data_IF_285064780410
#
_entry.id   IF_285064780410
#
_cell.length_a   1.000
_cell.length_b   1.000
_cell.length_c   1.000
_cell.angle_alpha   90.00
_cell.angle_beta   90.00
_cell.angle_gamma   90.00
#
_symmetry.space_group_name_H-M   'P 1'
#
loop_
_entity.id
_entity.type
_entity.pdbx_description
1 polymer ?
#
# COMPACT_ATOMS: atom_id res chain seq x y z
N UNK A 1 -0.37 13.31 -59.11
CA UNK A 1 -0.23 12.87 -57.76
C UNK A 1 0.28 13.35 -56.64
N UNK A 2 -0.77 14.14 -55.81
CA UNK A 2 -0.44 15.02 -54.80
C UNK A 2 -0.19 14.04 -53.35
N UNK A 3 1.13 14.04 -53.51
CA UNK A 3 1.22 13.02 -52.11
C UNK A 3 0.48 13.96 -50.84
N UNK A 4 -0.48 12.87 -49.81
CA UNK A 4 -1.57 13.09 -48.89
C UNK A 4 0.26 13.15 -47.75
N UNK A 5 -0.19 14.58 -47.23
CA UNK A 5 0.59 14.90 -45.91
C UNK A 5 0.46 14.03 -44.75
N UNK A 6 0.82 12.86 -44.22
CA UNK A 6 0.50 11.93 -43.29
C UNK A 6 1.19 13.30 -41.99
N UNK A 7 0.67 14.47 -41.84
CA UNK A 7 0.95 15.32 -40.85
C UNK A 7 0.09 14.46 -39.24
N UNK A 8 0.18 13.51 -38.84
CA UNK A 8 -0.19 13.18 -37.29
C UNK A 8 -0.30 13.55 -36.34
N UNK A 9 0.00 14.97 -36.28
CA UNK A 9 -0.60 16.00 -35.34
C UNK A 9 -1.48 16.43 -34.71
N UNK A 10 -2.67 15.71 -35.07
CA UNK A 10 -4.39 15.93 -34.76
C UNK A 10 -4.11 14.71 -33.78
N UNK A 11 -4.48 15.50 -32.24
CA UNK A 11 -4.65 15.50 -31.07
C UNK A 11 -5.58 13.97 -30.96
N UNK A 12 -6.28 13.36 -31.67
CA UNK A 12 -7.40 12.43 -32.19
C UNK A 12 -7.67 11.51 -31.38
N UNK A 13 -6.68 10.53 -30.60
CA UNK A 13 -6.59 9.71 -29.39
C UNK A 13 -6.38 9.81 -28.06
N UNK A 14 -6.04 11.21 -27.43
CA UNK A 14 -6.00 11.37 -26.04
C UNK A 14 -7.30 11.36 -25.48
N UNK A 15 -7.12 11.02 -24.35
CA UNK A 15 -8.42 10.46 -23.27
C UNK A 15 -8.32 11.88 -22.81
N UNK A 16 -10.31 12.17 -22.71
CA UNK A 16 -10.27 12.81 -21.87
C UNK A 16 -9.87 13.91 -20.71
N UNK A 17 -9.58 13.13 -19.82
CA UNK A 17 -8.85 13.60 -18.71
C UNK A 17 -7.11 14.37 -18.75
N UNK A 18 -7.01 13.90 -20.17
CA UNK A 18 -5.20 14.57 -20.57
C UNK A 18 -6.05 15.96 -21.34
N UNK A 19 -7.17 16.10 -22.11
CA UNK A 19 -7.57 17.08 -23.34
C UNK A 19 -7.93 17.87 -21.94
N UNK A 20 -8.74 17.54 -21.15
CA UNK A 20 -9.16 18.70 -20.24
C UNK A 20 -8.41 19.48 -19.22
N UNK A 21 -6.98 18.97 -19.49
CA UNK A 21 -6.13 19.69 -17.90
C UNK A 21 -6.32 21.44 -18.10
N UNK A 22 -6.29 21.83 -16.97
CA UNK A 22 -6.26 23.04 -17.13
C UNK A 22 -5.20 24.09 -17.53
N UNK A 23 -5.07 24.73 -17.91
CA UNK A 23 -4.56 26.20 -18.72
C UNK A 23 -3.69 26.77 -17.68
N UNK A 24 -4.22 27.46 -16.95
CA UNK A 24 -4.57 28.39 -15.68
C UNK A 24 -5.34 28.19 -14.79
N UNK A 25 -4.63 29.06 -13.09
CA UNK A 25 -5.19 28.37 -12.17
C UNK A 25 -6.68 29.10 -12.79
N UNK A 26 -7.44 30.08 -13.43
CA UNK A 26 -8.76 30.24 -13.53
C UNK A 26 -9.58 28.63 -13.82
N UNK A 27 -9.17 27.72 -14.52
CA UNK A 27 -9.58 26.69 -15.16
C UNK A 27 -9.59 25.62 -13.76
N UNK A 28 -8.24 25.75 -13.13
CA UNK A 28 -7.99 24.51 -11.93
C UNK A 28 -9.12 24.59 -10.87
N UNK A 29 -9.76 23.75 -10.80
CA UNK A 29 -10.86 23.38 -9.89
C UNK A 29 -10.78 22.47 -8.20
N UNK A 30 -10.68 23.04 -7.33
CA UNK A 30 -10.68 22.96 -5.94
C UNK A 30 -9.20 23.48 -5.34
N UNK A 31 -8.84 22.72 -4.31
CA UNK A 31 -7.31 23.18 -3.50
C UNK A 31 -7.69 24.65 -2.82
N UNK A 32 -8.76 25.09 -2.63
CA UNK A 32 -9.21 26.68 -2.07
C UNK A 32 -8.11 26.92 -0.76
N UNK A 33 -7.86 25.73 -0.04
CA UNK A 33 -6.70 25.87 0.96
C UNK A 33 -5.59 26.33 0.57
N UNK A 34 -5.17 26.16 -0.65
CA UNK A 34 -3.79 26.24 -0.59
C UNK A 34 -4.16 27.65 -2.05
N UNK A 35 -4.77 27.50 -3.27
CA UNK A 35 -5.03 28.32 -3.79
C UNK A 35 -5.82 29.58 -4.13
N UNK A 36 -6.86 29.55 -2.89
CA UNK A 36 -7.44 31.13 -2.87
C UNK A 36 -6.95 32.22 -3.18
N UNK A 37 -7.18 33.08 -3.56
CA UNK A 37 -6.47 34.18 -4.14
C UNK A 37 -5.91 35.17 -2.94
N UNK A 38 -5.25 35.79 -3.33
CA UNK A 38 -3.89 36.42 -2.16
C UNK A 38 -3.19 35.63 -1.40
N UNK A 39 -3.45 34.00 -1.07
CA UNK A 39 -2.39 33.45 -0.78
C UNK A 39 -0.90 33.24 -1.16
N UNK A 40 -0.23 32.79 -0.53
CA UNK A 40 1.15 32.93 -0.73
C UNK A 40 1.69 32.27 -2.63
N UNK A 41 1.19 30.65 -1.92
CA UNK A 41 1.40 29.84 -3.78
C UNK A 41 0.50 30.60 -4.74
N UNK A 42 -0.79 31.17 -5.09
CA UNK A 42 -0.86 31.37 -6.64
C UNK A 42 -0.20 33.00 -6.82
N UNK A 43 -0.02 33.62 -6.00
CA UNK A 43 1.37 34.56 -5.95
C UNK A 43 2.07 34.50 -6.55
N UNK A 44 2.79 33.91 -6.06
CA UNK A 44 4.11 32.85 -6.61
C UNK A 44 3.85 32.35 -8.20
N UNK A 45 3.02 31.57 -7.74
CA UNK A 45 2.21 30.91 -9.49
C UNK A 45 2.22 32.10 -10.35
N UNK A 46 1.72 32.72 -10.34
CA UNK A 46 0.97 34.47 -10.91
C UNK A 46 2.39 34.97 -11.35
N UNK A 47 3.36 35.38 -10.35
CA UNK A 47 4.20 35.85 -10.46
C UNK A 47 5.52 35.41 -11.25
N UNK A 48 5.48 33.39 -11.95
CA UNK A 48 6.29 33.18 -12.36
C UNK A 48 7.29 32.39 -11.09
N UNK A 49 6.88 32.59 -10.01
CA UNK A 49 8.44 32.76 -9.27
C UNK A 49 8.50 31.02 -8.56
N UNK A 50 8.95 30.59 -9.52
CA UNK A 50 9.33 29.14 -9.17
C UNK A 50 10.11 28.37 -7.99
N UNK A 51 9.76 28.07 -7.07
CA UNK A 51 10.67 26.96 -5.95
C UNK A 51 10.38 25.48 -6.28
N UNK A 52 11.28 24.75 -5.92
CA UNK A 52 11.25 23.28 -5.74
C UNK A 52 10.01 22.59 -4.69
N UNK A 53 9.17 22.31 -5.22
CA UNK A 53 7.73 21.39 -4.23
C UNK A 53 7.46 19.97 -4.51
N UNK A 54 7.25 19.34 -3.10
CA UNK A 54 5.93 18.07 -3.17
C UNK A 54 4.90 18.10 -2.99
N UNK A 55 4.08 17.74 -4.14
CA UNK A 55 2.74 17.26 -4.24
C UNK A 55 1.96 16.47 -3.65
N UNK A 56 1.50 16.04 -2.20
CA UNK A 56 1.26 15.43 -1.52
C UNK A 56 -0.19 15.32 -1.30
N UNK A 57 -0.84 14.08 -2.14
CA UNK A 57 -2.21 14.21 -2.12
C UNK A 57 -2.64 12.86 -2.84
N UNK A 58 -4.12 12.39 -2.32
CA UNK A 58 -4.69 11.37 -3.04
C UNK A 58 -4.51 11.22 -4.99
N UNK A 59 -4.88 10.12 -5.66
CA UNK A 59 -5.15 10.09 -7.23
C UNK A 59 -6.13 11.02 -7.02
N UNK A 60 -5.71 11.64 -8.38
CA UNK A 60 -7.34 12.22 -9.32
C UNK A 60 -7.47 13.87 -8.36
N UNK A 61 -6.55 13.94 -7.26
CA UNK A 61 -6.09 15.59 -7.25
C UNK A 61 -5.79 16.84 -7.63
N UNK A 62 -5.14 16.72 -8.62
CA UNK A 62 -4.43 17.69 -10.00
C UNK A 62 -3.38 18.10 -9.52
N UNK A 63 -2.31 17.05 -9.06
CA UNK A 63 -1.26 17.16 -8.77
C UNK A 63 -0.36 17.46 -10.38
N UNK A 64 -0.57 16.48 -11.00
CA UNK A 64 0.20 17.02 -12.70
C UNK A 64 -0.44 18.16 -13.41
N UNK A 65 -1.29 18.03 -13.16
CA UNK A 65 -1.99 19.61 -13.78
C UNK A 65 -1.69 20.33 -13.20
N UNK A 66 -1.37 20.93 -11.58
CA UNK A 66 -0.45 22.08 -11.14
C UNK A 66 0.19 22.30 -11.33
N UNK A 67 1.41 21.23 -11.73
CA UNK A 67 2.80 21.26 -12.20
C UNK A 67 2.26 21.85 -13.25
N UNK A 68 1.93 21.54 -14.54
CA UNK A 68 1.75 22.18 -15.67
C UNK A 68 0.79 23.31 -15.59
N UNK A 69 0.11 23.75 -14.70
CA UNK A 69 0.24 25.44 -14.73
C UNK A 69 0.95 25.95 -14.59
N UNK A 70 1.60 26.00 -13.45
CA UNK A 70 3.30 26.64 -12.60
C UNK A 70 4.03 26.75 -13.72
N UNK A 71 4.40 25.76 -15.01
CA UNK A 71 5.17 25.87 -15.86
C UNK A 71 4.39 26.89 -16.61
N UNK A 72 3.36 26.63 -17.03
CA UNK A 72 2.84 27.75 -18.24
C UNK A 72 3.42 29.28 -17.37
N UNK A 73 2.79 29.60 -16.29
CA UNK A 73 2.97 30.87 -16.06
C UNK A 73 4.18 31.30 -15.42
N UNK A 74 5.27 30.36 -15.52
CA UNK A 74 6.85 30.87 -15.21
C UNK A 74 7.15 30.56 -16.84
N UNK A 75 6.93 30.35 -17.79
CA UNK A 75 7.32 30.11 -19.19
C UNK A 75 8.79 28.74 -18.81
N UNK A 76 8.21 27.85 -18.34
CA UNK A 76 8.96 26.88 -18.10
C UNK A 76 8.85 25.60 -19.28
N UNK A 77 9.73 24.67 -19.33
CA UNK A 77 9.97 23.91 -20.19
C UNK A 77 9.42 22.58 -19.55
N UNK A 78 8.53 21.86 -19.37
CA UNK A 78 8.26 20.34 -18.09
C UNK A 78 8.76 19.08 -18.91
N UNK A 79 9.60 18.61 -18.44
CA UNK A 79 10.21 17.32 -18.54
C UNK A 79 9.87 16.69 -17.46
N UNK A 80 9.12 15.04 -17.98
CA UNK A 80 8.36 14.17 -17.19
C UNK A 80 8.71 12.76 -16.69
N UNK A 81 8.93 12.09 -15.15
CA UNK A 81 9.25 10.77 -15.38
C UNK A 81 8.75 10.49 -14.72
N UNK A 82 8.55 9.33 -14.41
CA UNK A 82 7.37 8.45 -13.88
C UNK A 82 8.44 7.42 -12.71
N UNK A 83 8.31 7.41 -11.60
CA UNK A 83 9.51 6.64 -10.58
C UNK A 83 9.10 4.98 -10.62
N UNK A 84 7.95 4.83 -11.09
CA UNK A 84 7.37 3.48 -11.56
C UNK A 84 8.29 3.16 -12.46
N UNK A 85 8.30 3.87 -13.67
CA UNK A 85 8.99 3.30 -15.07
C UNK A 85 10.30 3.65 -14.94
N UNK A 86 10.74 4.67 -14.85
CA UNK A 86 12.04 5.12 -14.84
C UNK A 86 13.26 4.77 -13.74
N UNK A 87 14.83 4.32 -14.40
CA UNK A 87 15.70 3.74 -13.62
C UNK A 87 16.30 4.76 -13.42
N UNK A 88 17.95 4.72 -13.20
CA UNK A 88 18.87 5.79 -13.05
C UNK A 88 19.55 6.37 -14.88
N UNK A 89 19.11 5.42 -15.95
CA UNK A 89 19.05 6.61 -17.14
C UNK A 89 18.29 7.30 -17.57
N UNK A 90 17.05 7.12 -17.41
CA UNK A 90 16.25 8.14 -17.38
C UNK A 90 15.95 9.38 -16.97
N UNK A 91 16.35 9.09 -15.50
CA UNK A 91 16.98 10.34 -14.90
C UNK A 91 17.70 11.28 -15.06
N UNK A 92 19.18 10.44 -16.11
CA UNK A 92 20.18 11.17 -16.42
C UNK A 92 19.89 11.77 -17.67
N UNK A 93 19.08 11.25 -18.47
CA UNK A 93 18.23 11.55 -19.84
C UNK A 93 17.46 13.01 -19.26
N UNK A 94 16.66 13.17 -18.92
CA UNK A 94 16.32 14.04 -18.39
C UNK A 94 16.47 15.80 -17.78
N UNK A 95 17.96 14.93 -17.31
CA UNK A 95 18.95 15.98 -16.47
C UNK A 95 19.62 16.54 -17.75
N UNK A 96 20.18 16.03 -18.97
CA UNK A 96 20.56 16.40 -19.27
C UNK A 96 19.67 17.54 -20.33
N UNK A 97 18.62 17.03 -21.02
CA UNK A 97 18.12 17.92 -21.52
C UNK A 97 17.62 19.07 -20.61
N UNK A 98 17.60 19.20 -19.50
CA UNK A 98 17.46 20.09 -18.46
C UNK A 98 18.58 21.07 -18.78
N UNK A 99 20.15 20.53 -19.03
CA UNK A 99 21.00 20.97 -18.96
C UNK A 99 20.76 21.84 -20.12
N UNK A 100 20.63 21.31 -21.43
CA UNK A 100 21.11 21.68 -22.43
C UNK A 100 19.61 23.44 -22.27
N UNK A 101 18.41 22.41 -22.04
CA UNK A 101 17.47 23.76 -22.20
C UNK A 101 17.86 25.26 -21.21
N UNK A 102 18.99 24.91 -20.18
CA UNK A 102 19.53 25.83 -19.29
C UNK A 102 20.79 26.93 -19.94
N UNK A 103 21.29 26.19 -20.92
CA UNK A 103 22.37 27.02 -21.73
C UNK A 103 21.63 27.38 -23.14
N UNK A 104 20.37 26.94 -23.52
CA UNK A 104 19.32 27.42 -24.32
C UNK A 104 18.85 29.12 -23.63
N UNK A 105 18.95 29.07 -22.50
CA UNK A 105 18.63 30.32 -21.52
C UNK A 105 17.09 29.53 -21.02
N UNK A 106 16.52 28.81 -21.45
CA UNK A 106 15.30 28.20 -21.27
C UNK A 106 14.97 27.38 -19.43
N UNK A 107 14.11 27.82 -19.01
CA UNK A 107 13.83 27.14 -17.78
C UNK A 107 13.16 26.00 -17.41
N UNK A 108 13.80 24.68 -16.70
CA UNK A 108 13.18 23.64 -16.52
C UNK A 108 12.45 23.73 -15.56
N UNK A 109 10.97 22.88 -15.14
CA UNK A 109 10.24 22.07 -14.41
C UNK A 109 10.80 20.54 -15.04
N UNK A 110 11.46 19.63 -13.70
CA UNK A 110 11.64 18.47 -13.91
C UNK A 110 10.39 18.06 -13.01
N UNK A 111 9.29 17.25 -13.61
CA UNK A 111 8.42 16.92 -12.73
C UNK A 111 8.38 15.23 -12.47
N UNK A 112 8.38 14.65 -11.56
CA UNK A 112 8.58 13.59 -10.57
C UNK A 112 7.17 12.91 -10.61
N UNK A 113 6.97 11.85 -10.70
CA UNK A 113 5.37 11.50 -10.82
C UNK A 113 5.70 10.05 -9.75
N UNK A 114 5.12 9.48 -8.74
CA UNK A 114 4.98 8.78 -7.64
C UNK A 114 6.63 8.69 -7.02
N UNK A 115 7.09 9.85 -6.41
CA UNK A 115 8.10 9.99 -6.39
C UNK A 115 8.79 9.03 -5.29
N UNK A 116 7.87 8.74 -4.15
CA UNK A 116 7.96 7.42 -3.08
C UNK A 116 8.69 6.52 -3.56
N UNK A 117 8.57 5.86 -5.24
CA UNK A 117 9.04 5.05 -5.06
C UNK A 117 10.59 4.97 -5.74
N UNK A 118 11.79 6.20 -5.64
CA UNK A 118 12.79 5.91 -5.49
C UNK A 118 13.74 5.90 -4.65
N UNK A 119 14.43 5.00 -4.78
CA UNK A 119 15.51 4.69 -3.82
C UNK A 119 15.99 6.11 -3.24
N UNK A 120 16.89 6.03 -2.10
CA UNK A 120 17.67 7.13 -1.93
C UNK A 120 18.97 7.77 -2.67
N UNK A 121 19.50 6.72 -3.27
CA UNK A 121 20.37 7.54 -4.59
C UNK A 121 20.33 8.05 -5.75
N UNK A 122 18.48 7.25 -5.98
CA UNK A 122 17.89 7.63 -6.98
C UNK A 122 17.32 9.64 -6.43
N UNK A 123 16.84 9.28 -5.64
CA UNK A 123 16.90 10.94 -5.36
C UNK A 123 17.83 11.94 -4.73
N UNK A 124 18.96 11.28 -4.21
CA UNK A 124 20.09 11.64 -4.34
C UNK A 124 20.94 12.46 -5.43
N UNK A 125 20.04 11.86 -6.69
CA UNK A 125 20.54 12.36 -7.91
C UNK A 125 20.41 13.43 -8.45
N UNK A 126 19.12 14.11 -7.78
CA UNK A 126 18.60 14.96 -8.13
C UNK A 126 19.06 16.57 -7.45
N UNK A 127 19.77 16.04 -6.53
CA UNK A 127 20.35 17.46 -5.63
C UNK A 127 21.02 18.52 -6.37
N UNK A 128 22.42 18.24 -6.80
CA UNK A 128 23.07 19.30 -7.41
C UNK A 128 22.75 20.06 -8.48
N UNK A 129 21.69 19.00 -9.41
CA UNK A 129 20.84 20.42 -10.32
C UNK A 129 19.35 21.37 -9.57
N UNK A 130 18.90 20.98 -8.30
CA UNK A 130 18.31 21.72 -7.48
C UNK A 130 19.34 23.01 -7.30
N UNK A 131 20.33 22.37 -6.91
CA UNK A 131 21.15 23.60 -5.73
C UNK A 131 21.66 24.42 -6.86
N UNK A 132 22.45 24.00 -8.25
CA UNK A 132 23.00 24.71 -9.48
C UNK A 132 21.63 25.74 -10.51
N UNK A 133 20.40 25.30 -9.75
CA UNK A 133 19.61 25.86 -10.79
C UNK A 133 19.12 25.36 -12.14
N UNK A 134 19.52 24.39 -12.23
CA UNK A 134 19.29 23.50 -13.35
C UNK A 134 18.09 23.54 -13.77
N UNK A 135 17.31 22.57 -12.42
CA UNK A 135 15.95 22.17 -12.60
C UNK A 135 15.32 23.13 -11.45
N UNK A 136 14.11 23.35 -10.93
CA UNK A 136 12.89 23.11 -10.32
C UNK A 136 12.28 21.94 -10.42
N UNK A 137 12.23 21.14 -9.07
CA UNK A 137 11.69 20.25 -9.24
C UNK A 137 10.64 19.64 -8.28
N UNK A 138 9.06 19.10 -9.13
CA UNK A 138 8.12 19.07 -8.82
C UNK A 138 8.08 17.58 -8.59
N UNK A 139 8.14 17.11 -7.37
CA UNK A 139 7.43 15.64 -6.87
C UNK A 139 6.51 15.35 -6.86
N UNK A 140 5.04 14.41 -7.09
CA UNK A 140 3.95 13.88 -6.82
C UNK A 140 4.30 12.67 -6.02
N UNK A 141 3.34 12.23 -5.28
CA UNK A 141 3.19 11.63 -4.39
C UNK A 141 1.49 11.65 -3.53
N UNK A 142 1.57 10.16 -3.29
CA UNK A 142 0.17 9.63 -3.13
C UNK A 142 0.73 9.05 -1.35
N UNK A 143 1.29 8.74 -0.98
CA UNK A 143 2.05 8.49 0.40
C UNK A 143 3.05 9.62 1.29
N UNK A 144 2.68 9.36 2.57
CA UNK A 144 3.35 10.68 3.41
C UNK A 144 4.60 10.83 3.04
N UNK A 145 5.21 11.79 2.57
CA UNK A 145 6.63 12.28 2.29
C UNK A 145 7.79 12.24 3.10
N UNK A 146 7.15 12.30 4.56
CA UNK A 146 7.99 12.67 5.53
C UNK A 146 8.61 11.03 5.70
N UNK A 147 8.24 10.44 5.82
CA UNK A 147 8.64 8.46 5.61
C UNK A 147 9.36 7.63 4.08
N UNK A 148 9.10 8.21 3.11
CA UNK A 148 9.58 7.89 1.81
C UNK A 148 10.50 8.73 1.71
N UNK A 149 10.44 9.68 1.30
CA UNK A 149 11.27 11.32 0.88
C UNK A 149 12.96 11.22 1.66
N UNK A 150 13.92 11.38 1.52
CA UNK A 150 15.00 11.72 2.11
C UNK A 150 14.95 13.07 2.61
N UNK A 151 15.87 13.19 3.80
CA UNK A 151 15.77 14.52 4.20
C UNK A 151 16.02 15.51 3.79
N UNK A 152 16.95 15.46 2.60
CA UNK A 152 17.97 16.39 1.74
C UNK A 152 17.09 16.94 0.69
N UNK A 153 16.16 16.36 0.00
CA UNK A 153 15.43 16.31 -0.87
C UNK A 153 14.07 17.53 0.30
N UNK A 154 13.92 16.88 1.03
CA UNK A 154 12.65 17.51 1.71
C UNK A 154 13.34 18.93 2.51
N UNK A 155 14.41 19.30 2.30
CA UNK A 155 15.43 20.62 2.78
C UNK A 155 15.00 21.25 1.57
N UNK A 156 14.76 21.27 0.47
CA UNK A 156 15.04 22.08 -0.90
C UNK A 156 13.40 22.11 -1.34
N UNK A 157 12.67 21.08 -0.98
CA UNK A 157 11.13 21.42 -1.79
C UNK A 157 10.34 21.60 -0.88
N UNK A 158 9.32 22.61 -0.84
CA UNK A 158 8.62 22.70 -0.19
C UNK A 158 7.23 21.83 -0.22
N UNK A 159 6.55 20.75 0.90
CA UNK A 159 5.29 20.47 0.98
C UNK A 159 4.03 20.54 0.92
N UNK A 160 3.16 20.51 -0.30
CA UNK A 160 2.18 20.93 -0.14
C UNK A 160 0.99 20.12 -0.19
N UNK A 161 0.11 20.01 0.91
CA UNK A 161 -0.95 18.90 0.93
C UNK A 161 -1.97 18.92 -0.17
N UNK A 162 -2.88 18.43 -0.98
CA UNK A 162 -3.83 18.17 -1.42
C UNK A 162 -4.57 17.50 -0.84
N UNK A 163 -5.86 18.20 -0.99
CA UNK A 163 -7.10 17.16 -0.37
C UNK A 163 -7.68 16.66 -1.80
N UNK A 164 -8.25 15.29 -1.72
CA UNK A 164 -9.37 15.24 -2.18
C UNK A 164 -10.87 16.09 -2.36
N UNK A 165 -10.97 16.75 -4.28
CA UNK A 165 -12.15 17.29 -4.56
C UNK A 165 -13.32 17.06 -3.46
N UNK A 166 -14.22 17.89 -3.16
CA UNK A 166 -15.35 17.86 -2.62
C UNK A 166 -16.51 17.27 -4.13
N UNK A 167 -17.86 16.95 -3.61
CA UNK A 167 -19.24 16.60 -4.51
C UNK A 167 -18.76 17.59 -5.69
N UNK A 168 -18.76 19.07 -5.12
CA UNK A 168 -19.32 20.10 -5.57
C UNK A 168 -17.93 20.38 -6.49
N UNK A 169 -16.97 20.77 -6.20
CA UNK A 169 -15.52 20.13 -7.22
C UNK A 169 -16.02 19.21 -8.28
N UNK A 170 -15.84 17.88 -8.22
CA UNK A 170 -16.39 16.93 -9.23
C UNK A 170 -17.27 17.12 -10.27
N UNK A 171 -18.54 17.40 -9.60
CA UNK A 171 -19.41 18.23 -10.38
C UNK A 171 -19.21 19.61 -11.49
N UNK A 172 -18.30 20.27 -10.98
CA UNK A 172 -17.59 21.64 -11.56
C UNK A 172 -16.94 20.56 -13.04
N UNK A 173 -16.07 19.99 -12.70
CA UNK A 173 -15.11 19.48 -13.60
C UNK A 173 -15.83 18.78 -14.67
N UNK A 174 -16.89 18.06 -14.04
CA UNK A 174 -17.82 17.63 -15.20
C UNK A 174 -18.65 18.40 -16.20
N UNK A 175 -19.21 19.71 -15.48
CA UNK A 175 -19.37 20.62 -16.36
C UNK A 175 -18.41 21.32 -17.08
N UNK A 176 -17.51 21.58 -16.66
CA UNK A 176 -16.31 22.42 -17.24
C UNK A 176 -15.68 20.99 -18.38
N UNK A 177 -15.85 19.46 -18.14
CA UNK A 177 -16.19 18.91 -19.64
C UNK A 177 -16.82 19.25 -20.38
N UNK A 178 -18.38 19.27 -20.20
CA UNK A 178 -19.63 19.34 -20.61
C UNK A 178 -19.46 20.68 -21.75
N UNK A 179 -19.48 21.39 -20.96
CA UNK A 179 -19.02 23.14 -21.56
C UNK A 179 -18.24 23.27 -22.64
N UNK A 180 -16.88 22.54 -22.80
CA UNK A 180 -15.73 23.10 -23.49
C UNK A 180 -16.12 22.31 -24.80
N UNK A 181 -16.07 23.35 -25.81
CA UNK A 181 -16.62 23.52 -27.37
C UNK A 181 -14.94 22.69 -28.50
N UNK A 182 -13.70 22.59 -27.34
CA UNK A 182 -12.41 22.42 -28.27
C UNK A 182 -11.90 21.14 -27.98
N UNK A 183 -12.01 21.27 -26.26
CA UNK A 183 -11.52 19.92 -25.45
C UNK A 183 -12.39 18.85 -24.90
N UNK A 184 -13.77 19.71 -24.51
CA UNK A 184 -14.43 18.44 -24.24
C UNK A 184 -15.54 18.36 -24.94
N UNK A 185 -16.68 17.81 -24.77
CA UNK A 185 -18.20 17.42 -25.31
C UNK A 185 -18.96 18.46 -25.79
N UNK A 186 -18.87 19.77 -25.75
CA UNK A 186 -19.37 20.92 -26.04
C UNK A 186 -19.86 20.85 -27.52
N UNK A 187 -21.09 21.31 -27.97
CA UNK A 187 -21.46 21.15 -29.27
C UNK A 187 -21.77 19.71 -29.65
N UNK A 188 -21.55 18.55 -29.17
CA UNK A 188 -21.32 17.26 -29.16
C UNK A 188 -22.58 16.64 -29.33
N UNK A 189 -23.66 17.09 -29.06
CA UNK A 189 -25.20 16.55 -28.70
C UNK A 189 -25.11 15.59 -27.27
N UNK A 190 -24.38 15.71 -26.63
CA UNK A 190 -24.14 14.87 -25.78
C UNK A 190 -24.96 15.59 -24.13
N UNK A 191 -25.78 14.43 -23.73
CA UNK A 191 -26.21 15.61 -22.37
C UNK A 191 -25.69 14.95 -21.36
N UNK A 192 -25.52 15.37 -19.96
CA UNK A 192 -25.68 14.80 -18.58
C UNK A 192 -26.40 15.29 -17.96
N UNK A 193 -27.38 14.57 -17.61
CA UNK A 193 -28.44 15.15 -16.60
C UNK A 193 -28.00 15.35 -15.33
N UNK A 194 -28.50 16.09 -14.40
CA UNK A 194 -27.89 16.35 -13.31
C UNK A 194 -27.87 15.65 -11.98
N UNK A 195 -28.84 14.93 -12.58
CA UNK A 195 -28.87 13.28 -11.18
C UNK A 195 -27.63 12.25 -11.47
N UNK A 196 -27.51 12.32 -12.89
CA UNK A 196 -26.32 11.22 -13.59
C UNK A 196 -25.21 11.63 -12.99
N UNK A 197 -24.85 13.33 -13.21
CA UNK A 197 -23.92 14.22 -12.92
C UNK A 197 -23.45 14.66 -10.95
N UNK A 198 -24.43 14.16 -10.46
CA UNK A 198 -24.22 14.05 -9.01
C UNK A 198 -24.16 12.23 -8.89
N UNK A 199 -23.87 11.17 -9.36
CA UNK A 199 -23.96 9.96 -8.96
C UNK A 199 -22.54 9.89 -9.42
N UNK A 200 -22.05 10.62 -10.41
CA UNK A 200 -20.63 9.92 -10.98
C UNK A 200 -19.65 11.20 -9.84
N UNK A 201 -20.18 11.96 -9.27
CA UNK A 201 -19.10 12.76 -8.19
C UNK A 201 -19.55 11.95 -7.10
N UNK A 202 -20.13 11.15 -6.42
CA UNK A 202 -20.74 10.44 -5.21
C UNK A 202 -19.59 9.40 -5.43
N UNK A 203 -19.85 8.65 -6.93
CA UNK A 203 -19.29 7.08 -7.34
C UNK A 203 -17.56 7.61 -6.77
N UNK A 204 -17.16 8.60 -7.59
CA UNK A 204 -15.48 8.75 -7.74
C UNK A 204 -14.84 9.34 -6.50
N UNK A 205 -15.29 9.61 -5.41
CA UNK A 205 -14.92 10.23 -4.07
C UNK A 205 -14.07 10.84 -4.07
N UNK A 206 -14.05 11.92 -4.75
CA UNK A 206 -13.14 13.65 -4.85
C UNK A 206 -11.99 12.84 -6.13
N UNK A 207 -11.90 11.97 -6.66
CA UNK A 207 -10.96 11.98 -7.85
C UNK A 207 -11.43 12.47 -9.09
N UNK A 208 -10.83 13.44 -9.88
CA UNK A 208 -11.46 14.31 -10.96
C UNK A 208 -11.40 13.07 -12.04
N UNK A 209 -9.31 12.32 -12.10
CA UNK A 209 -9.66 12.00 -13.62
C UNK A 209 -10.37 10.75 -13.55
N UNK A 210 -10.65 10.21 -12.43
CA UNK A 210 -11.60 8.89 -12.64
C UNK A 210 -13.05 9.77 -12.94
N UNK A 211 -13.44 10.85 -12.60
CA UNK A 211 -14.62 11.54 -13.20
C UNK A 211 -14.70 11.48 -14.46
N UNK A 212 -13.66 12.18 -15.26
CA UNK A 212 -13.80 12.40 -16.45
C UNK A 212 -13.01 10.96 -17.20
N UNK A 213 -12.58 10.24 -16.87
CA UNK A 213 -12.53 8.91 -17.91
C UNK A 213 -13.79 7.95 -17.45
N UNK A 214 -14.96 8.12 -16.61
CA UNK A 214 -16.21 7.11 -16.35
C UNK A 214 -17.19 8.56 -17.09
N UNK A 215 -17.03 9.36 -17.62
CA UNK A 215 -18.12 10.30 -18.14
C UNK A 215 -17.07 10.08 -19.91
N UNK A 216 -16.50 10.14 -20.07
CA UNK A 216 -16.05 9.72 -21.52
C UNK A 216 -16.40 7.98 -21.56
N UNK A 217 -16.22 7.25 -20.67
CA UNK A 217 -16.59 5.65 -21.03
C UNK A 217 -18.52 5.74 -21.12
N UNK A 218 -18.89 6.66 -20.25
CA UNK A 218 -20.40 6.62 -20.61
C UNK A 218 -20.85 7.19 -21.84
N UNK A 219 -20.29 8.74 -22.45
CA UNK A 219 -20.01 9.03 -23.62
C UNK A 219 -20.21 8.30 -25.02
N UNK A 220 -18.56 7.31 -24.82
CA UNK A 220 -18.75 6.33 -25.62
C UNK A 220 -19.53 4.99 -26.21
N UNK A 221 -20.12 4.72 -25.00
CA UNK A 221 -20.91 3.44 -24.70
C UNK A 221 -22.89 4.24 -24.67
N UNK A 222 -23.07 5.39 -24.81
CA UNK A 222 -23.86 5.65 -25.11
C UNK A 222 -24.81 5.57 -26.10
N UNK A 223 -26.04 5.12 -26.65
CA UNK A 223 -26.46 5.17 -28.07
C UNK A 223 -27.17 6.41 -28.26
N UNK A 224 -27.03 6.76 -29.44
CA UNK A 224 -27.98 7.68 -30.15
C UNK A 224 -29.16 7.78 -29.86
N UNK A 225 -30.08 8.75 -29.49
CA UNK A 225 -31.45 8.47 -29.72
C UNK A 225 -32.24 9.06 -31.20
N UNK A 226 -33.23 8.99 -31.39
CA UNK A 226 -33.41 8.91 -33.03
C UNK A 226 -33.58 9.91 -33.50
N UNK A 227 -32.58 11.36 -32.67
CA UNK A 227 -32.38 13.05 -33.12
C UNK A 227 -31.24 12.95 -33.04
N UNK A 228 -30.12 11.41 -33.38
CA UNK A 228 -28.65 12.23 -32.73
C UNK A 228 -28.06 12.43 -31.74
N UNK A 229 -29.03 12.33 -30.67
CA UNK A 229 -28.48 12.97 -29.31
C UNK A 229 -27.65 11.60 -28.35
N UNK A 230 -27.13 11.62 -27.60
CA UNK A 230 -26.28 11.11 -26.35
C UNK A 230 -27.21 11.44 -24.84
N UNK A 231 -28.25 10.82 -23.98
CA UNK A 231 -27.96 10.87 -23.08
C UNK A 231 -27.64 10.11 -21.88
N UNK A 232 -26.91 10.90 -21.41
CA UNK A 232 -26.32 9.81 -19.75
C UNK A 232 -26.82 9.25 -18.97
N UNK A 233 -27.52 8.24 -19.09
CA UNK A 233 -28.59 8.34 -17.83
C UNK A 233 -27.37 7.65 -16.70
N UNK A 234 -28.42 7.44 -15.22
CA UNK A 234 -27.97 7.21 -14.35
C UNK A 234 -27.59 5.33 -14.55
N UNK A 235 -28.88 4.64 -15.30
CA UNK A 235 -28.62 3.27 -15.90
C UNK A 235 -27.28 2.58 -16.61
N UNK A 236 -27.16 3.57 -17.07
CA UNK A 236 -25.46 3.48 -17.89
C UNK A 236 -24.54 3.53 -16.96
N UNK A 237 -24.70 4.39 -15.90
CA UNK A 237 -23.71 4.77 -14.91
C UNK A 237 -23.50 3.39 -14.25
N UNK A 238 -24.91 2.61 -13.75
CA UNK A 238 -25.16 1.93 -13.28
C UNK A 238 -24.16 0.40 -13.56
N UNK A 239 -24.71 0.02 -15.14
CA UNK A 239 -23.73 -1.11 -15.82
C UNK A 239 -22.48 -0.38 -15.72
N UNK A 240 -21.92 0.59 -16.22
CA UNK A 240 -20.42 0.57 -16.11
C UNK A 240 -19.81 0.03 -14.61
N UNK A 241 -20.61 0.70 -13.66
CA UNK A 241 -20.20 0.47 -11.78
C UNK A 241 -20.09 -0.87 -11.71
N UNK A 242 -21.39 -1.69 -12.52
CA UNK A 242 -21.67 -3.07 -11.97
C UNK A 242 -20.37 -4.00 -12.74
N UNK A 243 -19.42 -3.43 -13.87
CA UNK A 243 -18.53 -4.22 -14.72
C UNK A 243 -17.21 -3.93 -13.56
N UNK A 244 -17.39 -2.78 -13.25
CA UNK A 244 -16.03 -2.15 -12.20
C UNK A 244 -15.63 -2.27 -11.44
N UNK A 245 -17.08 -3.10 -10.30
CA UNK A 245 -16.49 -3.56 -8.71
C UNK A 245 -15.63 -4.86 -8.66
N UNK A 246 -15.58 -5.54 -10.15
CA UNK A 246 -14.63 -6.86 -9.89
C UNK A 246 -13.14 -6.06 -10.17
N UNK A 247 -12.62 -4.75 -9.99
CA UNK A 247 -11.58 -4.02 -10.70
C UNK A 247 -10.77 -3.37 -9.43
N UNK A 248 -11.44 -3.47 -8.13
CA UNK A 248 -10.69 -2.96 -7.58
C UNK A 248 -9.16 -2.38 -7.11
N UNK A 249 -8.87 -1.24 -6.66
CA UNK A 249 -6.95 -1.25 -6.43
C UNK A 249 -6.70 -1.91 -5.39
N UNK A 250 -6.66 -3.38 -5.07
CA UNK A 250 -6.04 -3.70 -3.94
C UNK A 250 -4.77 -3.38 -3.40
N UNK A 251 -4.12 -2.34 -3.75
CA UNK A 251 -3.00 -1.67 -3.01
C UNK A 251 -3.11 -0.45 -2.70
N UNK A 252 -4.63 0.44 -2.60
CA UNK A 252 -4.55 1.89 -1.75
C UNK A 252 -4.54 1.54 0.14
N UNK A 253 -4.02 3.16 0.38
CA UNK A 253 -3.85 2.84 1.82
C UNK A 253 -5.42 2.67 2.61
N UNK A 254 -6.60 3.20 1.88
CA UNK A 254 -7.66 2.51 2.02
C UNK A 254 -7.80 0.97 2.51
N UNK A 255 -7.65 0.36 1.86
CA UNK A 255 -7.68 -1.15 1.54
C UNK A 255 -7.06 -1.28 2.70
N UNK A 256 -5.39 -1.22 2.60
CA UNK A 256 -4.77 -1.25 4.21
C UNK A 256 -5.48 -0.75 5.22
N UNK A 257 -5.95 0.52 5.22
CA UNK A 257 -6.93 0.81 6.42
C UNK A 257 -8.12 -0.24 7.22
N UNK A 258 -9.15 -0.97 6.29
CA UNK A 258 -9.83 -1.79 6.26
C UNK A 258 -9.31 -3.60 6.39
N UNK A 259 -8.68 -4.46 6.14
CA UNK A 259 -7.43 -5.15 6.36
C UNK A 259 -6.79 -4.66 8.05
N UNK A 260 -6.73 -3.73 8.29
CA UNK A 260 -5.96 -3.18 9.90
C UNK A 260 -7.33 -3.13 10.67
N UNK A 261 -8.14 -2.36 10.68
CA UNK A 261 -9.16 -2.38 11.04
C UNK A 261 -9.52 -4.35 11.47
N UNK A 262 -10.64 -4.85 10.54
CA UNK A 262 -10.35 -5.83 10.62
C UNK A 262 -9.75 -7.09 11.69
N UNK A 263 -8.23 -6.64 11.33
CA UNK A 263 -7.37 -7.57 12.48
C UNK A 263 -7.51 -7.04 13.77
N UNK A 264 -7.42 -5.82 13.88
CA UNK A 264 -7.53 -5.25 15.10
C UNK A 264 -9.19 -5.42 16.02
N UNK A 265 -9.90 -5.66 15.32
CA UNK A 265 -11.29 -6.04 15.34
C UNK A 265 -11.39 -7.89 15.62
N UNK A 266 -10.25 -8.50 14.99
CA UNK A 266 -10.35 -10.10 15.65
C UNK A 266 -9.70 -10.23 16.68
N UNK A 267 -8.37 -9.07 16.97
CA UNK A 267 -7.48 -9.30 18.25
C UNK A 267 -8.06 -8.48 19.51
N UNK A 268 -9.44 -8.11 19.20
CA UNK A 268 -9.76 -7.66 20.20
C UNK A 268 -11.07 -8.12 20.73
N UNK A 269 -11.14 -9.37 19.85
CA UNK A 269 -12.49 -10.40 20.10
C UNK A 269 -13.96 -9.69 20.13
N UNK A 270 -13.71 -8.97 18.81
CA UNK A 270 -15.10 -8.27 18.38
C UNK A 270 -15.90 -9.09 16.87
N UNK A 271 -16.36 -10.15 17.25
CA UNK A 271 -16.82 -10.89 16.24
C UNK A 271 -17.80 -9.94 14.81
N UNK A 272 -18.53 -9.23 15.38
CA UNK A 272 -19.12 -8.33 14.91
C UNK A 272 -18.70 -7.49 13.85
N UNK A 273 -17.71 -6.63 14.48
CA UNK A 273 -16.93 -5.40 13.99
C UNK A 273 -15.91 -6.02 12.96
N UNK A 274 -15.30 -7.37 13.32
CA UNK A 274 -14.38 -8.19 12.02
C UNK A 274 -15.35 -8.48 11.02
N UNK A 275 -16.46 -9.23 11.32
CA UNK A 275 -17.87 -9.49 10.08
C UNK A 275 -17.84 -7.95 8.92
N UNK A 276 -18.25 -7.11 9.70
CA UNK A 276 -18.39 -5.76 9.50
C UNK A 276 -16.99 -5.30 8.59
N UNK A 277 -16.02 -5.41 8.64
CA UNK A 277 -14.71 -5.01 8.39
C UNK A 277 -14.39 -6.00 7.31
N UNK A 278 -15.09 -6.94 7.07
CA UNK A 278 -14.59 -7.89 6.32
C UNK A 278 -15.84 -8.13 5.16
N UNK A 279 -17.24 -7.79 5.22
CA UNK A 279 -17.89 -7.42 4.20
C UNK A 279 -17.82 -5.58 3.27
N UNK A 280 -17.40 -4.93 4.34
CA UNK A 280 -16.88 -3.78 3.28
C UNK A 280 -15.80 -4.21 2.82
N UNK A 281 -14.29 -4.96 2.90
CA UNK A 281 -13.67 -5.57 2.39
C UNK A 281 -13.93 -6.12 0.87
N UNK A 282 -14.93 -7.06 0.80
CA UNK A 282 -15.68 -7.87 0.07
C UNK A 282 -16.74 -6.68 -1.17
N UNK A 283 -17.52 -5.99 -0.36
CA UNK A 283 -18.31 -5.18 -1.37
C UNK A 283 -17.09 -3.74 -2.01
N UNK A 284 -15.94 -3.84 -1.46
CA UNK A 284 -15.09 -2.81 -2.14
C UNK A 284 -14.43 -3.59 -3.27
N UNK A 285 -14.73 -5.06 -3.85
CA UNK A 285 -13.96 -5.82 -4.37
C UNK A 285 -12.75 -6.24 -3.99
N UNK A 286 -12.30 -6.35 -2.68
CA UNK A 286 -10.87 -6.84 -2.23
C UNK A 286 -11.30 -8.50 -2.21
N UNK A 287 -9.68 -9.01 -2.77
CA UNK A 287 -9.64 -10.61 -3.15
C UNK A 287 -9.87 -11.30 -1.51
N UNK A 288 -10.94 -11.92 -1.51
CA UNK A 288 -10.97 -12.87 -0.11
C UNK A 288 -9.75 -13.40 0.40
N UNK A 289 -9.40 -13.97 -0.83
CA UNK A 289 -7.38 -14.60 -0.41
C UNK A 289 -6.57 -13.84 0.25
N UNK A 290 -6.93 -12.64 -0.03
CA UNK A 290 -6.05 -11.72 1.04
C UNK A 290 -6.10 -11.80 2.56
N UNK A 291 -7.72 -11.60 2.38
CA UNK A 291 -8.17 -12.41 4.11
C UNK A 291 -8.19 -13.00 4.46
N UNK A 292 -8.30 -14.45 3.72
CA UNK A 292 -7.21 -15.42 4.34
C UNK A 292 -6.21 -15.79 4.85
N UNK A 293 -5.01 -14.99 3.78
CA UNK A 293 -3.71 -14.82 4.21
C UNK A 293 -3.54 -14.27 5.59
N UNK A 294 -4.69 -13.33 5.97
CA UNK A 294 -4.62 -12.56 7.13
C UNK A 294 -5.01 -13.44 8.57
N UNK A 295 -6.01 -14.15 8.34
CA UNK A 295 -6.46 -15.35 9.37
C UNK A 295 -5.37 -15.88 9.78
N UNK A 296 -4.09 -16.39 8.75
CA UNK A 296 -3.20 -17.93 9.10
C UNK A 296 -2.39 -17.31 10.11
N UNK A 297 -1.99 -15.48 9.80
CA UNK A 297 -0.94 -14.74 10.12
C UNK A 297 -1.79 -14.21 11.80
N UNK A 298 -2.99 -14.28 11.95
CA UNK A 298 -3.73 -13.83 13.45
C UNK A 298 -3.82 -15.13 13.88
N UNK A 299 -3.72 -16.52 13.51
CA UNK A 299 -3.80 -17.64 13.73
C UNK A 299 -2.27 -17.99 14.81
N UNK A 300 -1.38 -18.04 14.18
CA UNK A 300 -0.02 -17.77 14.68
C UNK A 300 0.12 -16.70 15.76
N UNK A 301 0.02 -15.17 15.97
CA UNK A 301 0.48 -14.38 16.38
C UNK A 301 -0.39 -13.62 17.34
N UNK A 302 -1.97 -14.04 17.39
CA UNK A 302 -2.84 -13.64 18.07
C UNK A 302 -3.75 -14.34 18.83
N UNK A 303 -3.32 -15.50 18.44
CA UNK A 303 -4.32 -16.63 18.98
C UNK A 303 -2.55 -17.77 19.63
N UNK A 304 -1.96 -18.03 18.71
CA UNK A 304 -0.98 -19.03 18.88
C UNK A 304 -1.29 -20.18 19.78
N UNK A 305 -0.69 -20.42 20.53
CA UNK A 305 -0.90 -21.85 21.17
C UNK A 305 -1.92 -21.69 22.45
N UNK A 306 -2.65 -20.63 22.68
CA UNK A 306 -3.85 -20.61 23.77
C UNK A 306 -5.57 -21.66 22.56
N UNK A 307 -5.04 -21.82 21.29
CA UNK A 307 -5.74 -22.67 20.68
C UNK A 307 -5.29 -23.31 19.33
N UNK A 308 -4.27 -23.77 19.30
CA UNK A 308 -3.61 -24.60 18.05
C UNK A 308 -4.89 -24.79 16.83
N UNK A 309 -5.69 -25.34 17.19
CA UNK A 309 -6.94 -25.63 16.18
C UNK A 309 -6.89 -24.36 15.05
N UNK A 310 -6.96 -23.13 15.54
CA UNK A 310 -7.50 -22.02 14.84
C UNK A 310 -6.28 -21.66 13.38
N UNK A 311 -5.26 -22.50 13.56
CA UNK A 311 -4.23 -22.75 12.50
C UNK A 311 -5.39 -23.37 11.11
N UNK A 312 -5.58 -24.35 12.19
CA UNK A 312 -6.49 -25.66 11.15
C UNK A 312 -7.79 -24.70 10.76
N UNK A 313 -8.83 -24.06 11.22
CA UNK A 313 -10.25 -23.51 10.64
C UNK A 313 -9.46 -22.55 9.65
N UNK A 314 -8.75 -21.59 10.02
CA UNK A 314 -8.28 -21.14 8.97
C UNK A 314 -7.65 -21.78 7.42
N UNK A 315 -6.98 -22.78 7.44
CA UNK A 315 -6.36 -23.15 6.90
C UNK A 315 -7.78 -24.41 6.39
N UNK A 316 -8.85 -24.68 6.51
CA UNK A 316 -9.82 -25.46 6.24
C UNK A 316 -11.03 -24.09 5.16
N UNK A 317 -11.09 -22.72 5.95
CA UNK A 317 -11.51 -21.80 5.50
C UNK A 317 -10.73 -21.54 3.52
N UNK A 318 -9.63 -21.71 3.76
CA UNK A 318 -8.74 -21.44 2.51
C UNK A 318 -8.98 -22.56 1.47
N UNK A 319 -9.11 -23.85 1.65
CA UNK A 319 -8.64 -24.88 1.16
C UNK A 319 -10.91 -24.89 0.27
N UNK A 320 -11.67 -24.62 1.61
CA UNK A 320 -12.94 -24.48 1.22
C UNK A 320 -12.59 -23.45 -0.31
N UNK A 321 -12.47 -21.87 0.03
CA UNK A 321 -12.57 -20.83 -0.62
C UNK A 321 -12.13 -21.62 -2.62
N UNK A 322 -10.96 -22.36 -2.21
CA UNK A 322 -10.52 -22.47 -3.43
C UNK A 322 -11.08 -24.05 -4.12
N UNK A 323 -12.30 -24.18 -3.43
CA UNK A 323 -13.07 -25.64 -4.08
C UNK A 323 -14.28 -25.14 -4.33
N UNK A 324 -14.81 -24.04 -3.90
CA UNK A 324 -16.61 -23.91 -4.00
C UNK A 324 -16.76 -22.59 -4.90
N UNK A 325 -18.04 -22.20 -4.73
CA UNK A 325 -18.47 -21.02 -5.68
C UNK A 325 -18.46 -19.68 -4.64
N UNK A 326 -18.27 -18.29 -5.43
CA UNK A 326 -17.29 -17.13 -4.65
C UNK A 326 -17.85 -16.98 -3.11
N UNK A 327 -19.47 -16.37 -3.07
CA UNK A 327 -20.28 -16.30 -2.22
C UNK A 327 -20.36 -17.52 -0.95
N UNK A 328 -19.97 -18.55 -0.85
CA UNK A 328 -20.03 -19.92 -0.18
C UNK A 328 -18.49 -19.89 0.45
N UNK A 329 -17.41 -19.56 -0.50
CA UNK A 329 -16.07 -19.34 -0.06
C UNK A 329 -16.07 -18.43 0.75
N UNK A 330 -16.34 -17.06 0.72
CA UNK A 330 -16.30 -15.88 1.32
C UNK A 330 -17.16 -16.05 2.93
N UNK A 331 -17.53 -16.95 2.86
CA UNK A 331 -18.46 -17.23 4.04
C UNK A 331 -17.70 -18.31 4.94
N UNK A 332 -17.26 -19.24 3.78
CA UNK A 332 -15.91 -19.95 4.80
C UNK A 332 -14.99 -19.13 5.75
N UNK A 333 -14.65 -18.30 4.95
CA UNK A 333 -13.51 -17.43 5.47
C UNK A 333 -14.44 -16.57 6.91
N UNK A 334 -15.52 -16.18 6.25
CA UNK A 334 -16.01 -15.68 7.34
C UNK A 334 -16.45 -16.51 8.51
N UNK A 335 -16.29 -17.44 8.90
CA UNK A 335 -16.50 -18.36 9.33
C UNK A 335 -15.62 -18.63 10.16
N UNK A 336 -13.87 -18.67 9.43
CA UNK A 336 -12.57 -18.56 10.23
C UNK A 336 -12.58 -17.11 11.23
N UNK A 337 -12.69 -16.15 10.61
CA UNK A 337 -12.89 -14.98 11.09
C UNK A 337 -13.59 -15.05 12.32
N UNK A 338 -14.75 -15.62 12.57
CA UNK A 338 -15.42 -15.05 13.42
C UNK A 338 -15.01 -16.14 14.71
N UNK A 339 -14.29 -17.40 14.21
CA UNK A 339 -13.69 -18.36 15.14
C UNK A 339 -12.75 -17.89 15.53
N UNK A 340 -11.98 -16.76 15.10
CA UNK A 340 -10.39 -16.45 15.33
C UNK A 340 -10.64 -15.22 16.52
N UNK A 341 -11.90 -14.35 15.88
CA UNK A 341 -12.24 -13.59 17.41
C UNK A 341 -12.63 -13.84 18.55
N UNK A 342 -13.29 -15.13 18.68
CA UNK A 342 -13.95 -15.95 19.79
C UNK A 342 -13.14 -16.37 20.35
N UNK A 343 -11.77 -17.28 19.70
CA UNK A 343 -10.47 -18.05 20.26
C UNK A 343 -9.39 -17.21 21.72
N UNK A 344 -9.28 -17.92 22.53
CA UNK A 344 -8.48 -17.17 23.46
C UNK A 344 -7.48 -16.64 22.66
N UNK A 345 -6.91 -15.55 22.80
CA UNK A 345 -6.04 -14.88 22.79
C UNK A 345 -4.80 -15.20 23.27
N UNK A 346 -3.50 -14.99 22.66
CA UNK A 346 -2.29 -15.48 23.43
C UNK A 346 -1.51 -14.90 22.03
N UNK A 347 -0.78 -13.85 22.37
CA UNK A 347 0.74 -13.53 21.58
C UNK A 347 2.00 -13.75 22.01
N UNK A 348 2.24 -14.88 23.31
CA UNK A 348 3.45 -15.62 23.64
C UNK A 348 4.18 -16.36 22.51
N UNK A 349 3.97 -16.89 21.90
CA UNK A 349 4.10 -17.67 20.85
C UNK A 349 5.17 -16.54 19.71
N UNK A 350 4.62 -15.34 19.46
CA UNK A 350 5.11 -14.43 18.85
C UNK A 350 5.88 -13.46 19.10
N UNK A 351 5.92 -13.15 20.85
CA UNK A 351 6.73 -12.54 21.73
C UNK A 351 8.35 -13.47 21.59
N UNK A 352 7.76 -14.91 21.74
CA UNK A 352 8.99 -15.64 22.25
C UNK A 352 9.88 -16.17 20.49
N UNK A 353 8.81 -16.19 19.45
CA UNK A 353 10.06 -16.04 18.54
C UNK A 353 10.56 -14.54 18.43
N UNK A 354 10.38 -14.15 17.89
CA UNK A 354 10.77 -12.28 17.98
C UNK A 354 11.85 -12.67 18.97
N UNK A 355 11.99 -12.54 20.18
CA UNK A 355 13.06 -12.90 21.10
C UNK A 355 14.37 -13.84 20.76
N UNK A 356 13.47 -14.84 20.40
CA UNK A 356 14.94 -15.34 19.79
C UNK A 356 15.66 -15.04 18.87
N UNK A 357 14.76 -14.81 17.57
CA UNK A 357 15.44 -13.96 16.46
C UNK A 357 16.31 -12.75 16.46
N UNK A 358 16.20 -12.01 17.40
CA UNK A 358 16.77 -10.93 18.53
C UNK A 358 18.18 -11.67 18.88
N UNK A 359 17.88 -12.15 20.05
CA UNK A 359 19.01 -12.89 20.36
C UNK A 359 19.76 -13.34 19.02
N UNK A 360 19.84 -14.37 17.71
CA UNK A 360 20.21 -15.28 16.93
C UNK A 360 20.97 -13.73 15.89
N UNK A 361 20.79 -12.64 16.09
CA UNK A 361 21.20 -11.46 15.30
C UNK A 361 21.70 -10.59 15.79
N UNK A 362 21.99 -10.53 17.32
CA UNK A 362 22.42 -9.48 18.67
C UNK A 362 23.73 -10.48 19.17
N UNK A 363 23.47 -11.36 19.17
CA UNK A 363 24.46 -12.29 20.11
C UNK A 363 25.46 -12.88 19.39
N UNK A 364 26.69 -12.98 19.89
CA UNK A 364 27.81 -13.82 19.21
C UNK A 364 27.33 -14.88 18.66
N UNK A 365 27.93 -15.50 17.31
CA UNK A 365 27.66 -16.91 16.95
C UNK A 365 28.21 -17.96 18.12
N UNK A 366 27.57 -18.71 18.91
CA UNK A 366 27.68 -19.17 20.10
C UNK A 366 27.94 -20.91 18.98
N UNK A 367 28.98 -21.43 19.27
CA UNK A 367 28.60 -23.02 18.44
C UNK A 367 27.82 -23.83 19.26
N UNK A 368 27.43 -24.82 18.63
CA UNK A 368 26.64 -25.68 18.86
C UNK A 368 27.04 -26.79 20.54
N UNK A 369 26.83 -26.87 21.40
CA UNK A 369 27.12 -27.50 22.56
C UNK A 369 27.28 -29.02 22.52
N UNK A 370 28.55 -29.79 22.70
CA UNK A 370 28.73 -30.60 22.37
C UNK A 370 27.83 -31.90 22.22
N UNK A 371 27.14 -31.64 23.22
CA UNK A 371 26.19 -33.22 23.94
C UNK A 371 24.68 -32.54 22.98
N UNK A 372 24.78 -31.83 21.76
CA UNK A 372 23.85 -31.41 20.98
C UNK A 372 24.03 -31.87 19.68
N UNK A 373 25.62 -32.08 19.26
CA UNK A 373 25.90 -31.83 18.01
C UNK A 373 25.77 -33.35 18.13
N UNK A 374 25.04 -33.73 16.20
CA UNK A 374 25.12 -34.52 15.41
C UNK A 374 26.22 -35.36 15.25
N UNK A 375 26.65 -36.31 14.97
CA UNK A 375 27.30 -37.64 14.92
C UNK A 375 27.66 -38.89 14.40
N UNK A 376 27.15 -38.48 12.82
CA UNK A 376 26.72 -39.34 11.69
C UNK A 376 27.46 -40.44 11.36
N UNK A 377 28.89 -39.42 11.30
CA UNK A 377 29.89 -39.94 11.09
C UNK A 377 30.77 -41.02 12.29
N UNK A 378 31.65 -42.29 11.52
CA UNK A 378 32.82 -42.82 12.66
C UNK A 378 33.68 -42.47 13.21
N UNK A 379 34.42 -41.18 12.24
CA UNK A 379 35.13 -40.34 13.32
C UNK A 379 34.85 -39.51 14.11
N UNK A 380 33.31 -38.82 14.29
CA UNK A 380 32.62 -38.11 15.14
C UNK A 380 32.24 -38.97 16.10
N UNK A 381 32.06 -40.24 16.13
CA UNK A 381 31.87 -40.86 17.33
C UNK A 381 33.27 -41.21 18.21
N UNK A 382 34.21 -41.67 17.06
CA UNK A 382 35.39 -42.02 17.73
C UNK A 382 35.72 -40.83 18.67
N UNK A 383 36.05 -39.39 18.02
CA UNK A 383 35.81 -38.12 19.00
C UNK A 383 35.35 -37.81 20.21
N UNK A 384 34.22 -38.50 20.56
CA UNK A 384 33.36 -38.76 21.63
C UNK A 384 32.06 -37.26 21.78
N UNK A 385 31.92 -37.04 19.85
CA UNK A 385 30.35 -36.11 20.03
C UNK A 385 29.41 -36.95 20.00
N UNK A 386 28.48 -36.51 20.88
CA UNK A 386 27.24 -37.44 21.00
C UNK A 386 26.84 -37.99 22.24
N UNK A 387 28.18 -38.85 22.84
CA UNK A 387 28.38 -39.77 24.01
C UNK A 387 27.80 -38.88 25.58
N UNK A 388 27.63 -37.54 25.30
CA UNK A 388 27.39 -36.70 26.24
C UNK A 388 25.93 -36.92 25.84
N UNK A 389 24.97 -36.88 24.71
CA UNK A 389 23.71 -36.50 24.79
C UNK A 389 22.78 -37.25 26.03
N UNK A 390 21.82 -37.11 26.37
CA UNK A 390 20.85 -37.64 26.89
C UNK A 390 19.78 -37.90 26.02
N UNK A 391 19.48 -38.87 25.66
CA UNK A 391 18.27 -39.28 24.66
C UNK A 391 17.22 -39.43 25.97
N UNK A 392 15.82 -38.33 26.00
CA UNK A 392 15.12 -38.24 26.53
C UNK A 392 14.15 -39.56 27.02
N UNK A 393 13.59 -40.08 25.64
CA UNK A 393 13.03 -41.05 25.79
C UNK A 393 13.18 -42.39 26.75
N UNK A 394 14.92 -42.20 26.66
CA UNK A 394 15.03 -44.03 27.68
C UNK A 394 15.19 -42.93 29.30
N UNK A 395 14.74 -41.79 29.72
CA UNK A 395 14.68 -40.85 30.58
C UNK A 395 13.27 -41.43 31.40
N UNK A 396 13.22 -41.23 32.46
CA UNK A 396 11.54 -40.62 33.92
C UNK A 396 10.83 -39.62 33.16
N UNK A 397 9.33 -40.00 32.82
CA UNK A 397 8.55 -39.21 31.65
C UNK A 397 9.07 -38.85 30.68
N UNK A 398 10.21 -39.45 29.83
CA UNK A 398 10.39 -39.34 28.59
C UNK A 398 11.08 -37.72 28.61
N UNK A 399 11.57 -36.89 30.01
CA UNK A 399 12.34 -35.93 29.70
C UNK A 399 13.58 -35.91 30.63
N UNK A 400 14.94 -35.59 30.24
CA UNK A 400 15.98 -35.24 30.51
C UNK A 400 16.46 -34.46 31.75
N UNK A 401 15.49 -34.58 32.95
CA UNK A 401 15.66 -33.36 33.84
C UNK A 401 17.14 -32.62 34.65
N UNK A 402 17.42 -31.59 34.65
CA UNK A 402 18.47 -30.75 34.70
C UNK A 402 19.67 -30.87 33.45
N UNK A 403 18.81 -31.34 32.21
CA UNK A 403 19.60 -30.78 30.86
C UNK A 403 19.26 -29.40 30.84
N UNK A 404 20.32 -28.75 29.64
CA UNK A 404 20.32 -27.49 29.39
C UNK A 404 20.84 -27.72 27.82
N UNK A 405 19.63 -27.02 26.86
CA UNK A 405 19.81 -26.94 25.42
C UNK A 405 20.39 -25.70 25.30
N UNK A 406 20.72 -24.62 25.47
CA UNK A 406 20.93 -23.56 25.60
C UNK A 406 22.69 -23.59 24.96
N UNK A 407 23.69 -22.92 24.79
CA UNK A 407 24.98 -22.77 25.08
C UNK A 407 25.57 -22.14 26.50
N UNK A 408 26.34 -22.57 27.18
CA UNK A 408 26.68 -22.41 28.20
C UNK A 408 26.60 -20.92 28.54
N UNK A 409 27.00 -19.87 27.97
CA UNK A 409 27.04 -18.19 27.82
C UNK A 409 25.52 -17.71 27.97
N UNK A 410 24.43 -18.53 27.41
CA UNK A 410 22.77 -18.04 27.55
C UNK A 410 22.10 -19.42 27.99
N UNK A 411 22.73 -20.03 29.27
CA UNK A 411 22.18 -21.40 29.64
C UNK A 411 20.68 -20.91 30.50
N UNK A 412 20.78 -19.52 30.75
CA UNK A 412 19.35 -18.89 31.77
C UNK A 412 18.61 -18.20 31.22
N UNK A 413 18.15 -18.30 29.53
CA UNK A 413 17.53 -17.70 28.57
C UNK A 413 15.97 -18.70 28.71
N UNK A 414 14.88 -17.99 28.75
CA UNK A 414 13.65 -18.25 28.55
C UNK A 414 12.57 -17.14 27.67
N UNK A 415 12.30 -17.43 26.67
CA UNK A 415 11.58 -17.02 25.67
C UNK A 415 9.84 -17.25 25.71
N UNK A 416 9.38 -18.44 25.76
CA UNK A 416 7.92 -18.85 26.15
C UNK A 416 7.15 -18.88 27.66
N UNK A 417 6.94 -17.79 27.30
CA UNK A 417 5.88 -17.68 28.58
C UNK A 417 4.21 -17.47 28.40
N UNK A 418 4.33 -19.04 28.74
CA UNK A 418 2.50 -19.31 27.71
C UNK A 418 1.37 -18.52 28.66
N UNK A 419 0.49 -18.06 28.54
CA UNK A 419 -0.44 -17.41 29.40
C UNK A 419 -1.58 -18.17 30.11
N UNK A 420 -2.44 -17.82 30.98
CA UNK A 420 -2.80 -19.00 31.10
C UNK A 420 -4.80 -18.99 30.37
N UNK A 421 -4.80 -18.88 29.32
CA UNK A 421 -5.82 -18.62 28.65
C UNK A 421 -5.89 -19.94 27.70
N UNK A 422 -7.50 -20.49 27.39
CA UNK A 422 -7.11 -21.58 26.70
C UNK A 422 -6.30 -23.24 26.87
N UNK A 423 -5.23 -23.53 25.88
CA UNK A 423 -5.20 -24.71 26.49
C UNK A 423 -3.58 -24.35 27.44
N UNK A 424 -3.06 -22.98 26.74
CA UNK A 424 -2.04 -22.50 27.51
C UNK A 424 -1.64 -22.48 29.38
N UNK A 425 -3.05 -22.33 29.84
CA UNK A 425 -3.21 -22.83 31.10
C UNK A 425 -2.39 -24.31 31.12
N UNK A 426 -2.90 -25.55 30.77
CA UNK A 426 -2.23 -26.29 30.99
C UNK A 426 -0.56 -26.90 30.66
N UNK A 427 -0.32 -25.92 29.54
CA UNK A 427 0.97 -25.99 29.05
C UNK A 427 2.10 -25.22 30.00
N UNK A 428 1.20 -24.23 30.63
CA UNK A 428 1.91 -23.05 32.01
C UNK A 428 2.11 -24.48 32.81
N UNK A 429 1.09 -25.28 33.25
CA UNK A 429 1.01 -26.03 34.71
C UNK A 429 2.67 -26.75 33.68
N UNK A 430 2.16 -27.51 32.84
CA UNK A 430 3.23 -28.26 32.37
C UNK A 430 4.80 -27.92 32.58
N UNK A 431 5.22 -26.60 32.02
CA UNK A 431 6.28 -26.35 32.21
C UNK A 431 6.80 -26.07 33.27
N UNK A 432 6.00 -25.63 34.45
CA UNK A 432 6.13 -25.00 35.84
C UNK A 432 6.67 -26.50 36.65
N UNK A 433 6.15 -27.74 36.50
CA UNK A 433 6.28 -29.60 36.58
C UNK A 433 7.50 -29.69 36.18
N UNK A 434 7.98 -29.09 34.78
CA UNK A 434 9.24 -29.44 34.53
C UNK A 434 10.46 -28.97 34.79
N UNK A 435 10.34 -27.35 35.38
CA UNK A 435 11.27 -26.33 35.85
C UNK A 435 11.81 -27.07 37.41
N UNK A 436 10.57 -27.38 37.76
CA UNK A 436 10.72 -28.43 39.46
C UNK A 436 11.77 -29.74 38.91
N UNK A 437 10.92 -30.20 38.27
CA UNK A 437 11.76 -31.10 37.96
C UNK A 437 13.75 -31.17 37.68
N UNK A 438 13.20 -30.20 36.75
CA UNK A 438 14.92 -29.49 36.96
C UNK A 438 15.92 -29.25 37.60
N UNK A 439 15.35 -28.30 38.67
CA UNK A 439 15.49 -28.30 40.13
C UNK A 439 16.16 -28.97 40.77
N UNK A 440 15.03 -30.39 40.89
CA UNK A 440 15.39 -31.29 41.63
C UNK A 440 16.04 -32.60 41.26
N UNK A 441 16.78 -32.51 39.82
CA UNK A 441 17.39 -33.23 39.28
C UNK A 441 18.62 -33.63 39.91
N UNK A 442 19.81 -34.39 40.16
CA UNK A 442 21.08 -34.90 40.69
C UNK A 442 22.05 -34.23 39.53
N UNK A 443 21.35 -34.69 38.59
CA UNK A 443 22.61 -34.22 37.16
C UNK A 443 22.08 -32.84 36.60
N UNK A 444 23.18 -32.13 36.61
CA UNK A 444 22.78 -30.56 35.83
C UNK A 444 23.53 -30.20 34.99
N UNK A 445 23.28 -29.95 33.80
CA UNK A 445 24.31 -29.50 33.06
C UNK A 445 24.63 -28.10 33.29
N UNK A 446 26.07 -27.83 33.31
CA UNK A 446 27.21 -26.65 33.12
C UNK A 446 27.34 -26.60 34.96
N UNK A 447 26.95 -27.10 35.87
CA UNK A 447 27.09 -27.29 37.46
C UNK A 447 28.03 -28.80 38.06
#
# INVERSE_FOLDING_TARGET
MSNLSLDFSDNTFQPLAARMRPENLAQYIGQQHLLAAGKPLPRAIEAGHLHSMILWGPPGTGKTTLAEVIARYASADVERISAVTSGVKEIREAIERARQNRNAGRRTILFVDEVHRFNKSQQDAFLPHIEDGTITFIGATTENPSFELNSALLSRARVYLLKSLTTDDIEQVLDQAMQDKTRGYGDQDIVLPDETRRAIAELVNGDARRALNTLEMMADMAEADDSGKRVLWPALLTEIAGERSARFDNKGDRFYDLISALHKSVRGSAPDAALYWYARIITAGGDPLYVARRCLAIASEDVGNADPRAMQVAIAAWDCFTRVGPAEGERAIAQAIVYLACAPKSNAVYTAFKAALADARERPDYDVPVHLRNAPTKLMKEMGYGQEYRYAHDEPNAYAAGEVYFPPEIAQTRYYHPTNRGLEGKIGEKLAWLAEQDQNSPTKRYR
#
